data_IF_849104496965
#
_entry.id   IF_849104496965
#
_cell.length_a   1.000
_cell.length_b   1.000
_cell.length_c   1.000
_cell.angle_alpha   90.00
_cell.angle_beta   90.00
_cell.angle_gamma   90.00
#
_symmetry.space_group_name_H-M   'P 1'
#
loop_
_entity.id
_entity.type
_entity.pdbx_description
1 polymer ?
#
# COMPACT_ATOMS: atom_id res chain seq x y z
N UNK A 1 -0.79 5.19 -16.95
CA UNK A 1 -0.97 6.39 -16.03
C UNK A 1 -0.68 6.04 -14.43
N UNK A 2 0.09 6.62 -13.68
CA UNK A 2 0.16 6.70 -12.59
C UNK A 2 -0.19 6.35 -11.83
N UNK A 3 -1.40 5.78 -10.72
CA UNK A 3 -1.55 6.09 -9.62
C UNK A 3 -1.33 5.94 -8.64
N UNK A 4 -1.38 6.77 -7.47
CA UNK A 4 -1.74 7.09 -5.59
C UNK A 4 -2.68 5.94 -4.77
N UNK A 5 -2.08 5.33 -3.96
CA UNK A 5 -2.52 4.34 -3.42
C UNK A 5 -2.12 4.62 -2.11
N UNK A 6 -3.15 5.32 -1.22
CA UNK A 6 -2.68 6.06 0.37
C UNK A 6 -3.47 5.22 1.19
N UNK A 7 -3.28 4.93 1.98
CA UNK A 7 -4.29 3.81 2.73
C UNK A 7 -3.50 3.99 4.37
N UNK A 8 -4.82 4.21 5.25
CA UNK A 8 -4.75 4.55 6.83
C UNK A 8 -5.09 3.22 7.46
N UNK A 9 -4.31 2.75 8.25
CA UNK A 9 -4.27 1.43 9.05
C UNK A 9 -5.27 2.06 10.31
N UNK A 10 -6.04 0.54 11.07
CA UNK A 10 -6.74 0.83 12.36
C UNK A 10 -5.24 0.58 13.20
N UNK A 11 -6.28 0.94 14.46
CA UNK A 11 -4.66 1.30 15.40
C UNK A 11 -4.72 0.04 15.68
N UNK A 12 -3.16 -0.32 16.41
CA UNK A 12 -2.89 -1.63 16.83
C UNK A 12 -3.13 -2.64 15.31
N UNK A 13 -3.09 -2.28 14.25
CA UNK A 13 -2.70 -3.15 12.74
C UNK A 13 -1.63 -4.22 12.72
N UNK A 14 -1.03 -4.34 13.77
CA UNK A 14 0.31 -4.92 13.37
C UNK A 14 0.09 -6.59 13.55
N UNK A 15 -0.48 -6.99 14.76
CA UNK A 15 -0.88 -8.51 14.52
C UNK A 15 -1.92 -8.91 12.86
N UNK A 16 -2.38 -8.16 12.67
CA UNK A 16 -3.27 -7.90 11.69
C UNK A 16 -2.36 -7.91 10.15
N UNK A 17 -1.56 -6.97 10.05
CA UNK A 17 -0.85 -6.97 9.00
C UNK A 17 0.54 -8.26 9.03
N UNK A 18 0.91 -9.10 10.18
CA UNK A 18 2.02 -9.84 10.33
C UNK A 18 1.07 -11.03 9.70
N UNK A 19 -0.54 -11.31 9.84
CA UNK A 19 -1.23 -12.59 9.40
C UNK A 19 -1.17 -12.48 7.40
N UNK A 20 -1.30 -11.24 7.33
CA UNK A 20 -1.44 -10.63 5.79
C UNK A 20 -0.08 -10.63 4.89
N UNK A 21 1.56 -10.47 5.55
CA UNK A 21 2.33 -9.65 5.03
C UNK A 21 2.89 -10.26 3.25
N UNK A 22 3.01 -11.91 3.38
CA UNK A 22 3.48 -12.73 2.79
C UNK A 22 3.01 -12.32 1.38
N UNK A 23 1.46 -12.50 1.18
CA UNK A 23 -0.10 -12.07 0.26
C UNK A 23 0.52 -10.79 -0.11
N UNK A 24 0.39 -9.52 0.76
CA UNK A 24 0.35 -8.24 0.23
C UNK A 24 2.14 -7.90 -0.49
N UNK A 25 2.94 -8.81 -0.12
CA UNK A 25 3.83 -8.53 -0.83
C UNK A 25 4.00 -8.99 -1.94
N UNK A 26 3.42 -10.15 -2.35
CA UNK A 26 3.94 -11.15 -3.60
C UNK A 26 3.07 -10.05 -4.06
N UNK A 27 1.75 -9.45 -3.93
CA UNK A 27 1.05 -8.86 -4.93
C UNK A 27 2.07 -7.80 -5.73
N UNK A 28 2.84 -7.07 -4.99
CA UNK A 28 3.74 -5.82 -4.71
C UNK A 28 4.70 -6.29 -5.50
N UNK A 29 5.29 -7.10 -5.47
CA UNK A 29 6.39 -8.18 -6.51
C UNK A 29 6.11 -8.34 -7.67
N UNK A 30 4.79 -8.89 -8.12
CA UNK A 30 4.14 -8.93 -9.58
C UNK A 30 4.03 -7.11 -10.32
N UNK A 31 3.75 -6.44 -9.65
CA UNK A 31 3.51 -5.05 -9.97
C UNK A 31 5.08 -4.84 -10.56
N UNK A 32 6.29 -5.10 -9.80
CA UNK A 32 7.33 -4.28 -9.58
C UNK A 32 8.17 -5.39 -10.95
N UNK A 33 7.98 -6.54 -10.78
CA UNK A 33 8.30 -7.42 -12.26
C UNK A 33 7.39 -7.56 -13.63
N UNK A 34 6.01 -6.65 -13.60
CA UNK A 34 6.08 -6.06 -14.62
C UNK A 34 6.21 -4.48 -15.30
N UNK A 35 7.11 -4.41 -14.54
CA UNK A 35 7.74 -2.62 -14.49
C UNK A 35 6.79 -1.71 -14.03
N UNK A 36 5.60 -2.05 -13.89
CA UNK A 36 4.59 -1.04 -13.46
C UNK A 36 4.56 -0.37 -11.82
N UNK A 37 5.47 -0.90 -11.19
CA UNK A 37 5.60 -0.53 -9.79
C UNK A 37 6.80 1.03 -9.39
N UNK A 38 6.21 2.40 -8.82
CA UNK A 38 7.07 3.16 -9.33
C UNK A 38 7.97 3.07 -7.71
N UNK A 39 7.09 3.04 -6.62
CA UNK A 39 7.16 2.74 -5.05
C UNK A 39 6.35 2.41 -3.89
N UNK A 40 6.88 1.52 -3.62
CA UNK A 40 5.81 1.03 -1.92
C UNK A 40 6.68 0.95 -1.17
N UNK A 41 5.60 1.31 0.16
CA UNK A 41 6.12 1.05 1.80
C UNK A 41 5.33 1.18 2.64
N UNK A 42 5.42 1.64 4.14
CA UNK A 42 4.78 1.75 5.02
C UNK A 42 5.04 2.96 5.94
N UNK A 43 3.63 4.00 6.12
CA UNK A 43 3.97 4.69 7.30
C UNK A 43 4.43 4.07 8.27
N UNK A 44 5.59 4.78 8.80
CA UNK A 44 6.42 4.29 10.60
C UNK A 44 5.56 5.03 11.71
N UNK A 45 4.78 4.82 12.19
CA UNK A 45 4.23 5.24 13.17
C UNK A 45 4.70 6.32 14.22
N UNK A 46 5.92 6.23 14.15
CA UNK A 46 7.39 7.35 14.66
C UNK A 46 8.31 7.88 13.93
N UNK A 47 8.92 8.95 13.99
CA UNK A 47 9.88 9.18 13.35
C UNK A 47 11.68 8.16 13.78
N UNK A 48 11.01 6.97 13.06
CA UNK A 48 12.34 6.14 12.81
C UNK A 48 12.13 5.00 11.69
N UNK A 49 12.72 4.49 10.93
CA UNK A 49 12.94 3.41 9.52
C UNK A 49 12.12 2.33 10.69
N UNK A 50 13.01 1.99 11.43
CA UNK A 50 12.59 0.76 12.32
C UNK A 50 11.52 1.59 13.93
N UNK A 51 10.42 1.38 13.33
CA UNK A 51 9.28 1.56 14.54
C UNK A 51 8.94 0.69 15.63
N UNK A 52 9.45 -0.53 15.69
CA UNK A 52 9.76 -1.61 16.46
C UNK A 52 7.95 -1.58 17.27
N UNK A 53 7.81 -1.79 18.43
CA UNK A 53 6.51 -1.92 18.54
C UNK A 53 5.28 -0.82 18.28
N UNK A 54 6.25 -0.09 17.80
CA UNK A 54 5.02 1.65 17.35
C UNK A 54 4.11 1.12 16.15
N UNK A 55 5.41 0.58 14.97
CA UNK A 55 4.81 -0.11 14.19
C UNK A 55 4.50 0.80 13.46
N UNK A 56 3.19 0.77 12.29
CA UNK A 56 2.92 0.96 11.08
C UNK A 56 1.68 1.76 10.90
N UNK A 57 1.32 3.43 10.37
CA UNK A 57 0.20 3.93 10.19
C UNK A 57 -0.64 3.61 8.75
N UNK A 58 0.18 3.12 8.17
CA UNK A 58 -0.45 3.21 7.04
C UNK A 58 0.67 2.98 5.69
N UNK A 59 0.16 2.82 4.63
CA UNK A 59 1.14 2.45 3.58
C UNK A 59 0.88 3.72 2.26
N UNK A 60 1.80 3.45 1.59
CA UNK A 60 1.88 4.12 -0.03
C UNK A 60 2.32 3.61 -0.86
N UNK A 61 1.58 3.21 -2.29
CA UNK A 61 1.61 2.43 -3.41
C UNK A 61 1.12 3.20 -4.48
N UNK A 62 2.10 3.74 -5.29
CA UNK A 62 2.34 4.31 -6.54
C UNK A 62 2.75 3.22 -7.53
N UNK A 63 1.57 3.03 -8.41
CA UNK A 63 2.17 2.17 -9.37
C UNK A 63 1.21 2.21 -11.09
N UNK A 64 1.31 1.84 -12.28
CA UNK A 64 0.54 2.20 -13.48
C UNK A 64 -0.73 0.83 -13.38
N UNK A 65 -1.63 1.61 -13.92
CA UNK A 65 -2.90 0.99 -14.02
C UNK A 65 -3.44 1.40 -15.59
N UNK A 66 -4.01 0.94 -16.34
CA UNK A 66 -5.15 1.94 -17.56
C UNK A 66 -5.93 2.36 -16.92
N UNK A 67 -6.36 2.46 -15.85
CA UNK A 67 -7.62 3.41 -15.11
C UNK A 67 -7.62 3.37 -13.81
N UNK A 68 -8.21 4.70 -13.43
CA UNK A 68 -8.64 5.04 -11.92
C UNK A 68 -9.30 3.52 -11.47
N UNK A 69 -10.64 3.34 -11.99
CA UNK A 69 -11.28 2.10 -11.94
C UNK A 69 -10.20 0.80 -11.57
N UNK A 70 -9.85 0.87 -12.53
CA UNK A 70 -8.54 0.07 -12.12
C UNK A 70 -7.55 -0.35 -10.74
N UNK A 71 -7.09 0.79 -10.98
CA UNK A 71 -6.69 1.35 -9.45
C UNK A 71 -6.88 0.77 -8.14
N UNK A 72 -8.64 1.08 -8.48
CA UNK A 72 -9.23 0.90 -7.20
C UNK A 72 -9.65 -0.63 -6.59
N UNK A 73 -10.34 -1.23 -8.12
CA UNK A 73 -10.26 -2.39 -7.76
C UNK A 73 -8.80 -3.51 -7.62
N UNK A 74 -7.75 -2.83 -8.06
CA UNK A 74 -6.60 -3.85 -7.50
C UNK A 74 -5.97 -3.11 -5.48
N UNK A 75 -6.24 -2.17 -5.34
CA UNK A 75 -6.48 -1.50 -3.69
C UNK A 75 -7.07 -2.42 -3.18
N UNK A 76 -8.59 -2.45 -3.48
CA UNK A 76 -9.81 -3.49 -3.14
C UNK A 76 -9.68 -4.68 -2.71
N UNK A 77 -8.67 -5.16 -3.52
CA UNK A 77 -8.46 -6.41 -3.61
C UNK A 77 -7.04 -6.87 -2.92
N UNK A 78 -6.69 -6.18 -1.93
CA UNK A 78 -5.26 -6.16 -1.20
C UNK A 78 -5.18 -6.91 -0.15
N UNK A 79 -4.22 -7.96 0.19
CA UNK A 79 -4.67 -8.50 1.26
C UNK A 79 -4.83 -8.27 3.05
N UNK A 80 -4.25 -6.96 2.91
CA UNK A 80 -4.63 -6.05 3.99
C UNK A 80 -5.86 -5.50 3.81
N UNK A 81 -6.79 -5.10 3.35
CA UNK A 81 -8.19 -4.70 3.14
C UNK A 81 -8.74 -5.82 3.93
N UNK A 82 -8.86 -7.63 3.05
CA UNK A 82 -9.91 -8.31 3.51
C UNK A 82 -9.59 -8.54 5.41
N UNK A 83 -8.21 -8.42 5.61
CA UNK A 83 -7.40 -8.68 6.74
C UNK A 83 -7.64 -7.65 7.85
N UNK A 84 -8.91 -6.48 7.11
CA UNK A 84 -8.94 -5.38 8.59
C UNK A 84 -7.89 -4.92 8.73
N UNK A 85 -6.96 -4.45 7.94
CA UNK A 85 -5.80 -3.45 8.62
C UNK A 85 -5.87 -2.34 8.67
N UNK A 86 -6.23 -2.02 6.78
CA UNK A 86 -7.28 -0.47 6.47
C UNK A 86 -8.08 -0.29 6.95
N UNK A 87 -8.19 0.86 7.63
CA UNK A 87 -9.54 1.66 7.86
C UNK A 87 -9.87 2.82 6.44
N UNK A 88 -9.30 2.88 6.06
CA UNK A 88 -9.36 4.01 4.45
C UNK A 88 -8.34 3.65 3.95
N UNK A 89 -8.56 3.86 2.65
CA UNK A 89 -7.94 3.89 1.22
C UNK A 89 -8.02 5.27 0.23
N UNK A 90 -7.82 6.15 -0.54
CA UNK A 90 -7.76 6.60 -0.93
C UNK A 90 -6.84 6.32 -2.40
N UNK A 91 -7.64 6.44 -3.08
CA UNK A 91 -6.68 6.38 -5.10
C UNK A 91 -6.88 7.23 -5.54
N UNK A 92 -5.89 8.01 -6.02
CA UNK A 92 -5.49 9.16 -6.95
C UNK A 92 -4.99 9.29 -8.18
N UNK A 93 -5.29 9.58 -9.20
CA UNK A 93 -4.13 10.22 -10.37
C UNK A 93 -2.64 10.51 -9.85
N UNK A 94 -1.34 10.25 -10.50
CA UNK A 94 -0.38 10.85 -9.81
C UNK A 94 0.34 11.10 -11.44
N UNK A 95 0.83 12.36 -11.35
CA UNK A 95 1.71 12.83 -11.92
C UNK A 95 3.23 13.00 -11.96
N UNK A 96 3.99 12.30 -12.50
CA UNK A 96 5.60 12.08 -11.93
C UNK A 96 6.09 13.04 -12.66
N UNK A 97 6.51 14.15 -12.16
CA UNK A 97 7.24 15.08 -12.20
C UNK A 97 9.10 15.23 -12.41
N UNK A 98 9.10 14.63 -11.12
CA UNK A 98 10.53 14.57 -11.36
C UNK A 98 10.81 13.08 -10.21
N UNK A 99 11.60 12.55 -10.50
CA UNK A 99 13.25 12.52 -11.16
C UNK A 99 13.13 12.67 -11.87
#
# INVERSE_FOLDING_TARGET
MWYAIISEDVPDSGPLRSGARARHLERLRTLRDEGRLLVAGPHPAIDNEDPAEAGFTGSLVIAEFASLEDARAWADEDPYVEAGVYQRVIVKPFNKVLP
#
